data_IF_326253818146
#
_entry.id   IF_326253818146
#
_cell.length_a   1.000
_cell.length_b   1.000
_cell.length_c   1.000
_cell.angle_alpha   90.00
_cell.angle_beta   90.00
_cell.angle_gamma   90.00
#
_symmetry.space_group_name_H-M   'P 1'
#
loop_
_entity.id
_entity.type
_entity.pdbx_description
1 polymer ?
#
# COMPACT_ATOMS: atom_id res chain seq x y z
N UNK A 1 3.84 -3.15 -31.88
CA UNK A 1 2.76 -2.75 -31.35
C UNK A 1 2.91 -3.27 -29.60
N UNK A 2 2.93 -2.27 -28.39
CA UNK A 2 2.73 -2.71 -27.48
C UNK A 2 4.20 -3.36 -26.79
N UNK A 3 5.08 -2.17 -26.42
CA UNK A 3 6.20 -2.48 -25.88
C UNK A 3 6.15 -2.84 -23.80
N UNK A 4 5.57 -3.89 -23.69
CA UNK A 4 5.16 -4.20 -22.49
C UNK A 4 6.33 -3.72 -21.62
N UNK A 5 6.19 -2.75 -20.73
CA UNK A 5 7.36 -2.07 -19.59
C UNK A 5 6.86 -2.46 -18.19
N UNK A 6 8.00 -3.57 -18.60
CA UNK A 6 8.05 -4.34 -17.31
C UNK A 6 8.81 -3.05 -16.57
N UNK A 7 8.61 -2.48 -15.91
CA UNK A 7 8.92 -1.88 -14.51
C UNK A 7 9.31 -2.77 -13.56
N UNK A 8 10.94 -3.00 -13.50
CA UNK A 8 11.36 -3.21 -12.68
C UNK A 8 10.98 -2.53 -11.16
N UNK A 9 10.31 -3.21 -9.93
CA UNK A 9 10.07 -2.77 -8.79
C UNK A 9 11.20 -2.79 -8.06
N UNK A 10 12.17 -2.19 -8.51
CA UNK A 10 13.72 -2.50 -7.58
C UNK A 10 13.57 -1.32 -6.44
N UNK A 11 12.57 0.00 -6.58
CA UNK A 11 12.66 1.27 -5.87
C UNK A 11 11.59 1.22 -4.66
N UNK A 12 11.35 0.03 -4.47
CA UNK A 12 9.86 -0.80 -3.27
C UNK A 12 10.38 0.26 -2.11
N UNK A 13 10.01 0.99 -1.11
CA UNK A 13 10.63 1.29 0.00
C UNK A 13 10.71 -0.14 0.79
N UNK A 14 11.46 0.10 2.16
CA UNK A 14 11.74 -1.20 2.59
C UNK A 14 10.80 -1.71 3.70
N UNK A 15 9.61 -0.77 3.69
CA UNK A 15 8.75 -1.75 4.81
C UNK A 15 7.72 -2.30 3.91
N UNK A 16 7.24 -1.76 2.40
CA UNK A 16 6.67 -2.68 1.50
C UNK A 16 7.31 -3.43 0.43
N UNK A 17 8.36 -3.95 0.88
CA UNK A 17 9.36 -4.97 0.13
C UNK A 17 8.93 -6.15 0.33
N UNK A 18 8.10 -6.35 1.47
CA UNK A 18 7.43 -8.15 1.42
C UNK A 18 5.96 -8.56 0.71
N UNK A 19 5.62 -6.70 0.38
CA UNK A 19 4.30 -6.65 -0.58
C UNK A 19 4.55 -7.54 -1.67
N UNK A 20 5.31 -7.81 -2.12
CA UNK A 20 6.17 -7.64 -3.63
C UNK A 20 5.41 -9.04 -3.94
N UNK A 21 4.75 -9.16 -4.90
CA UNK A 21 3.88 -11.07 -5.12
C UNK A 21 3.27 -11.21 -4.61
N UNK A 22 2.63 -10.99 -3.64
CA UNK A 22 1.33 -10.97 -3.30
C UNK A 22 0.32 -9.91 -3.18
N UNK A 23 0.61 -8.25 -3.36
CA UNK A 23 -0.81 -7.54 -3.67
C UNK A 23 0.01 -6.91 -4.94
N UNK A 24 -0.91 -6.17 -5.44
CA UNK A 24 -1.09 -5.81 -6.86
C UNK A 24 -0.08 -4.78 -6.31
N UNK A 25 0.58 -4.50 -8.00
CA UNK A 25 1.46 -3.47 -8.07
C UNK A 25 0.80 -1.73 -7.77
N UNK A 26 -0.61 -1.87 -8.29
CA UNK A 26 -1.34 -1.00 -8.13
C UNK A 26 -1.42 -0.28 -6.69
N UNK A 27 -1.58 -1.18 -5.94
CA UNK A 27 -2.09 -0.84 -3.87
C UNK A 27 -0.52 -0.59 -3.80
N UNK A 28 -0.04 -0.99 -4.10
CA UNK A 28 1.72 -0.78 -3.74
C UNK A 28 2.12 0.60 -4.05
N UNK A 29 2.09 0.68 -5.13
CA UNK A 29 2.33 2.45 -6.30
C UNK A 29 1.28 3.57 -5.01
N UNK A 30 0.17 3.28 -4.64
CA UNK A 30 -0.95 3.90 -3.59
C UNK A 30 -0.55 4.09 -2.15
N UNK A 31 -0.11 3.22 -1.60
CA UNK A 31 0.57 3.18 -0.45
C UNK A 31 1.68 3.72 -0.32
N UNK A 32 2.14 3.58 -1.37
CA UNK A 32 4.03 4.31 -1.49
C UNK A 32 4.24 6.14 -1.55
N UNK A 33 2.79 6.21 -2.41
CA UNK A 33 2.67 7.84 -2.56
C UNK A 33 2.22 8.52 -1.08
N UNK A 34 1.45 7.46 -0.23
CA UNK A 34 0.54 7.92 1.09
C UNK A 34 1.65 7.95 2.29
N UNK A 35 2.82 6.76 1.84
CA UNK A 35 3.98 6.95 2.81
C UNK A 35 5.47 7.70 2.78
N UNK A 36 5.16 8.94 1.55
CA UNK A 36 6.05 9.54 1.11
C UNK A 36 5.39 11.37 1.28
N UNK A 37 3.93 10.90 1.07
CA UNK A 37 3.13 12.01 2.01
C UNK A 37 3.12 12.56 3.88
N UNK A 38 3.04 11.32 3.76
CA UNK A 38 3.35 11.16 5.33
C UNK A 38 4.91 11.27 5.79
N UNK A 39 6.17 11.14 5.43
CA UNK A 39 7.46 11.72 5.39
C UNK A 39 7.47 13.11 5.48
N UNK A 40 6.84 14.13 4.06
CA UNK A 40 7.17 15.02 3.47
C UNK A 40 6.12 16.46 4.39
N UNK A 41 4.74 15.73 4.99
CA UNK A 41 3.91 16.19 5.76
C UNK A 41 3.94 16.00 6.95
N UNK A 42 4.40 15.88 8.10
CA UNK A 42 4.38 15.56 9.40
C UNK A 42 2.79 16.55 9.97
N UNK A 43 2.51 17.16 9.84
CA UNK A 43 1.43 17.59 10.17
C UNK A 43 0.04 17.48 8.85
N UNK A 44 -0.52 16.04 9.31
CA UNK A 44 -1.32 15.61 8.40
C UNK A 44 -2.87 15.83 8.45
N UNK A 45 -3.34 16.81 7.61
CA UNK A 45 -4.71 17.10 7.57
C UNK A 45 -5.73 15.64 8.20
N UNK A 46 -6.46 15.72 8.90
CA UNK A 46 -7.64 15.05 9.53
C UNK A 46 -7.87 13.64 8.77
N UNK A 47 -7.51 12.66 8.51
CA UNK A 47 -8.04 11.49 7.96
C UNK A 47 -9.51 11.28 7.74
N UNK A 48 -9.28 11.79 6.30
CA UNK A 48 -10.72 11.45 5.80
C UNK A 48 -11.81 10.29 5.68
N UNK A 49 -10.42 9.29 5.76
CA UNK A 49 -10.52 7.53 5.47
C UNK A 49 -11.33 7.23 4.45
N UNK A 50 -10.92 7.91 3.26
CA UNK A 50 -12.07 7.92 2.46
C UNK A 50 -10.95 6.57 1.24
N UNK A 51 -9.70 6.81 1.43
CA UNK A 51 -8.52 5.78 0.73
C UNK A 51 -8.62 4.31 1.45
N UNK A 52 -8.80 4.37 3.22
CA UNK A 52 -9.08 2.37 3.62
C UNK A 52 -10.91 2.51 3.26
N UNK A 53 -11.49 3.63 3.24
CA UNK A 53 -13.04 2.75 2.68
C UNK A 53 -13.53 2.70 1.21
N UNK A 54 -12.90 3.73 0.93
CA UNK A 54 -13.24 3.63 -0.68
C UNK A 54 -12.33 2.86 -1.81
N UNK A 55 -10.81 2.51 -1.33
CA UNK A 55 -10.10 1.98 -2.28
C UNK A 55 -9.70 0.36 -1.30
N UNK A 56 -9.92 0.71 0.26
CA UNK A 56 -9.06 -0.97 0.84
C UNK A 56 -7.79 -0.93 1.37
N UNK A 57 -7.21 0.38 1.01
CA UNK A 57 -5.87 1.04 1.11
C UNK A 57 -5.46 1.40 2.35
N UNK A 58 -4.22 1.43 3.24
CA UNK A 58 -3.86 2.17 4.17
C UNK A 58 -3.91 3.56 3.70
N UNK A 59 -4.28 4.55 4.50
CA UNK A 59 -4.02 5.88 4.59
C UNK A 59 -2.69 6.54 5.62
N UNK A 60 -2.33 7.15 4.76
CA UNK A 60 -1.09 7.48 5.76
C UNK A 60 -1.17 8.05 7.26
N UNK A 61 -2.25 8.07 8.17
CA UNK A 61 -2.05 7.80 9.21
C UNK A 61 -2.25 6.70 10.06
N UNK A 62 -2.79 5.43 8.56
CA UNK A 62 -2.70 4.15 8.82
C UNK A 62 -1.45 3.48 8.73
N UNK A 63 -1.05 3.94 8.44
CA UNK A 63 0.63 3.40 7.55
C UNK A 63 1.65 3.77 8.88
N UNK A 64 1.28 5.16 9.33
CA UNK A 64 2.16 5.65 10.80
C UNK A 64 1.26 4.78 11.69
N UNK A 65 0.40 4.56 11.89
CA UNK A 65 -0.19 3.49 13.04
C UNK A 65 0.59 2.26 13.12
N UNK A 66 0.66 1.83 11.69
CA UNK A 66 1.14 0.43 11.79
C UNK A 66 2.81 0.22 12.16
N UNK A 67 2.99 1.11 11.79
CA UNK A 67 4.81 1.38 11.44
C UNK A 67 4.97 1.75 12.70
N UNK A 68 4.40 2.13 13.54
CA UNK A 68 4.70 2.36 15.25
C UNK A 68 4.63 1.05 15.89
N UNK A 69 3.13 0.65 15.49
CA UNK A 69 3.05 -0.26 16.19
C UNK A 69 3.26 -1.75 16.38
N UNK A 70 3.65 -2.33 15.09
CA UNK A 70 3.86 -4.01 14.62
C UNK A 70 5.11 -3.38 13.70
N UNK A 71 5.78 -2.51 12.85
CA UNK A 71 6.67 -2.34 12.43
C UNK A 71 6.96 -2.34 11.29
N UNK A 72 6.12 -2.81 10.52
CA UNK A 72 5.73 -3.59 8.95
C UNK A 72 4.23 -3.34 8.54
N UNK A 73 4.06 -3.45 7.39
CA UNK A 73 3.11 -3.67 6.83
C UNK A 73 2.80 -5.18 6.41
N UNK A 74 1.60 -5.67 6.31
CA UNK A 74 1.42 -6.62 5.90
C UNK A 74 0.58 -6.99 4.62
N UNK A 75 0.13 -7.74 4.11
CA UNK A 75 -1.21 -7.78 2.91
C UNK A 75 -2.43 -8.30 3.33
N UNK A 76 -2.35 -8.36 5.05
CA UNK A 76 -3.72 -8.31 5.96
C UNK A 76 -4.35 -6.85 6.08
N UNK A 77 -3.22 -6.29 5.55
CA UNK A 77 -3.73 -4.66 6.06
C UNK A 77 -4.06 -4.24 4.56
N UNK A 78 -4.72 -4.87 3.33
CA UNK A 78 -5.18 -4.12 2.07
C UNK A 78 -6.88 -5.23 1.96
N UNK A 79 -7.50 -4.60 1.51
CA UNK A 79 -8.78 -5.29 0.93
C UNK A 79 -7.83 -6.21 0.24
N UNK A 80 -8.97 -7.30 0.23
CA UNK A 80 -8.96 -8.56 -0.68
C UNK A 80 -8.92 -8.54 -2.26
N UNK A 81 -9.86 -7.58 -2.35
CA UNK A 81 -9.26 -7.12 -3.79
C UNK A 81 -8.01 -7.01 -4.93
N UNK A 82 -6.87 -6.53 -3.67
CA UNK A 82 -5.84 -5.92 -4.15
C UNK A 82 -4.74 -7.38 -3.87
N UNK A 83 -5.26 -8.49 -3.30
CA UNK A 83 -4.58 -9.90 -2.71
C UNK A 83 -4.08 -10.35 -4.30
N UNK A 84 -3.01 -10.52 -4.94
CA UNK A 84 -3.24 -11.38 -5.91
C UNK A 84 -2.97 -12.87 -6.42
N UNK A 85 -3.36 -13.86 -4.86
CA UNK A 85 -3.43 -14.51 -4.65
C UNK A 85 -4.89 -14.49 -3.96
N UNK A 86 -5.67 -13.46 -4.33
CA UNK A 86 -7.10 -13.65 -3.26
C UNK A 86 -8.32 -14.70 -4.73
N UNK A 87 -8.54 -15.87 -4.17
CA UNK A 87 -9.57 -16.52 -4.67
C UNK A 87 -10.91 -16.69 -4.06
N UNK A 88 -12.25 -15.91 -4.79
CA UNK A 88 -13.13 -15.57 -4.19
C UNK A 88 -14.35 -16.79 -4.11
N UNK A 89 -13.91 -17.96 -4.65
CA UNK A 89 -14.53 -19.55 -4.79
C UNK A 89 -14.18 -20.58 -3.95
N UNK A 90 -13.52 -20.53 -2.72
CA UNK A 90 -13.56 -21.09 -1.37
C UNK A 90 -14.29 -20.79 -0.08
#
# INVERSE_FOLDING_TARGET
MGKERVCKLTDVSPPFKQLLGTISIKAIKIIEDQFQKLKHQPNLQPCSKTLTNGMGIPCSHEIEKLLNTKGYIGSEDFHPQWNLLYNPLE
#
